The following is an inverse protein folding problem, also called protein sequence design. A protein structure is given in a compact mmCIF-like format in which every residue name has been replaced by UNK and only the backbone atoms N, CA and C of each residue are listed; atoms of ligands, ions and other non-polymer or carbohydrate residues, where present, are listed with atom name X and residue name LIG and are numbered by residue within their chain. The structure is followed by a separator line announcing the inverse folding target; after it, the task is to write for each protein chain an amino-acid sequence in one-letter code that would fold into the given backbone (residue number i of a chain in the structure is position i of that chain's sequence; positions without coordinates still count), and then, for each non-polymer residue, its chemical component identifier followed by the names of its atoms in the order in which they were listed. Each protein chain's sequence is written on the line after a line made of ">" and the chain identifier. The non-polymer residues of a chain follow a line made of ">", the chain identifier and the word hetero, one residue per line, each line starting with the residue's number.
data_IF_871993112285
#
_entry.id   IF_871993112285
#
_cell.length_a   1.000
_cell.length_b   1.000
_cell.length_c   1.000
_cell.angle_alpha   90.00
_cell.angle_beta   90.00
_cell.angle_gamma   90.00
#
_symmetry.space_group_name_H-M   'P 1'
#
loop_
_entity.id
_entity.type
_entity.pdbx_description
1 polymer ?
#
# COMPACT_ATOMS: atom_id res chain seq x y z
N UNK A 1 -11.04 -56.18 50.60
CA UNK A 1 -10.58 -55.39 49.43
C UNK A 1 -9.89 -55.82 48.44
N UNK A 2 -10.40 -55.12 47.00
CA UNK A 2 -9.71 -55.54 45.30
C UNK A 2 -10.55 -54.87 44.72
N UNK A 3 -9.83 -53.04 44.70
CA UNK A 3 -10.02 -52.15 43.66
C UNK A 3 -9.98 -52.73 42.50
N UNK A 4 -10.85 -52.48 41.46
CA UNK A 4 -11.10 -52.55 39.60
C UNK A 4 -10.17 -51.22 39.14
N UNK A 5 -8.92 -51.32 38.33
CA UNK A 5 -8.92 -50.11 37.83
C UNK A 5 -9.32 -49.38 36.75
N UNK A 6 -9.92 -48.30 36.69
CA UNK A 6 -10.40 -47.12 35.93
C UNK A 6 -9.98 -47.33 34.34
N UNK A 7 -10.52 -48.07 33.52
CA UNK A 7 -10.21 -47.80 32.20
C UNK A 7 -10.62 -46.07 31.37
N UNK A 8 -9.47 -45.36 30.86
CA UNK A 8 -9.31 -44.32 30.48
C UNK A 8 -9.99 -44.27 29.17
N UNK A 9 -11.62 -43.74 28.95
CA UNK A 9 -12.21 -43.46 28.08
C UNK A 9 -11.50 -42.18 27.25
N UNK A 10 -10.48 -42.15 25.86
CA UNK A 10 -10.37 -41.23 24.86
C UNK A 10 -11.63 -40.81 24.34
N UNK A 11 -11.73 -39.09 24.83
CA UNK A 11 -12.28 -38.25 24.02
C UNK A 11 -12.04 -38.75 22.78
N UNK A 12 -12.82 -38.35 21.64
CA UNK A 12 -12.30 -38.56 20.56
C UNK A 12 -13.22 -37.04 20.24
N UNK A 13 -12.20 -36.08 20.05
CA UNK A 13 -12.71 -34.47 19.35
C UNK A 13 -13.20 -35.17 18.22
N UNK A 14 -14.69 -34.30 18.25
CA UNK A 14 -15.45 -34.35 17.08
C UNK A 14 -14.58 -33.55 16.12
N UNK A 15 -13.82 -34.37 15.23
CA UNK A 15 -13.89 -34.10 13.26
C UNK A 15 -15.26 -33.11 13.13
N UNK A 16 -15.29 -31.56 13.34
CA UNK A 16 -16.19 -30.69 12.67
C UNK A 16 -16.03 -31.43 11.08
N UNK A 17 -16.86 -31.89 10.31
CA UNK A 17 -16.98 -31.91 9.37
C UNK A 17 -17.29 -30.83 8.02
N UNK A 18 -15.63 -30.79 7.03
CA UNK A 18 -15.59 -29.50 6.37
C UNK A 18 -16.87 -29.59 5.20
N UNK A 19 -18.13 -29.38 5.86
CA UNK A 19 -19.40 -29.61 4.99
C UNK A 19 -18.31 -28.22 3.69
N UNK A 20 -19.17 -28.39 2.61
CA UNK A 20 -18.94 -27.40 1.67
C UNK A 20 -19.33 -25.67 2.41
N UNK A 21 -18.40 -24.56 2.90
CA UNK A 21 -19.18 -23.25 2.99
C UNK A 21 -19.01 -22.73 1.71
N UNK A 22 -19.85 -22.59 0.81
CA UNK A 22 -20.07 -21.49 -0.29
C UNK A 22 -19.14 -20.51 0.35
N UNK A 23 -18.87 -19.76 -0.23
CA UNK A 23 -17.58 -18.92 0.14
C UNK A 23 -18.55 -17.97 0.90
N UNK A 24 -18.61 -17.69 2.11
CA UNK A 24 -19.04 -16.58 2.83
C UNK A 24 -18.12 -15.83 3.03
N UNK A 25 -18.21 -14.48 2.81
CA UNK A 25 -17.01 -13.54 2.44
C UNK A 25 -17.44 -12.40 3.79
N UNK A 26 -18.07 -12.95 5.30
CA UNK A 26 -18.56 -12.18 6.15
C UNK A 26 -17.43 -12.58 7.45
N UNK A 27 -16.77 -11.25 7.71
CA UNK A 27 -15.67 -11.39 8.73
C UNK A 27 -16.08 -10.62 9.57
N UNK A 28 -15.04 -11.64 10.75
CA UNK A 28 -15.17 -10.60 12.48
C UNK A 28 -14.01 -9.87 12.27
N UNK A 29 -14.13 -8.80 13.47
CA UNK A 29 -13.03 -7.69 13.25
C UNK A 29 -11.78 -8.43 13.77
N UNK A 30 -12.18 -9.58 14.43
CA UNK A 30 -10.83 -10.16 15.26
C UNK A 30 -9.83 -11.00 13.89
N UNK A 31 -10.63 -11.05 12.83
CA UNK A 31 -9.87 -11.84 11.64
C UNK A 31 -9.01 -11.12 11.30
N UNK A 32 -7.46 -12.18 10.65
CA UNK A 32 -6.85 -11.96 10.65
C UNK A 32 -6.45 -11.04 9.15
N UNK A 33 -6.09 -9.67 9.16
CA UNK A 33 -6.21 -9.31 7.78
C UNK A 33 -4.06 -8.75 7.23
N UNK A 34 -4.24 -8.78 6.28
CA UNK A 34 -3.12 -8.48 5.76
C UNK A 34 -2.26 -7.70 4.28
N UNK A 35 -1.84 -6.89 4.63
CA UNK A 35 -1.52 -6.30 3.47
C UNK A 35 0.17 -5.77 2.83
N UNK A 36 0.37 -5.90 1.52
CA UNK A 36 1.64 -5.60 1.31
C UNK A 36 2.10 -4.12 0.99
N UNK A 37 3.28 -4.22 1.40
CA UNK A 37 4.17 -2.81 1.56
C UNK A 37 5.04 -2.95 0.09
N UNK A 38 4.99 -2.41 -0.71
CA UNK A 38 5.86 -1.84 -1.71
C UNK A 38 6.64 -0.57 -1.64
N UNK A 39 7.55 -0.42 -1.80
CA UNK A 39 8.98 0.11 -1.44
C UNK A 39 8.98 0.65 -3.05
N UNK A 40 9.19 2.27 -3.20
CA UNK A 40 9.87 2.26 -4.93
C UNK A 40 10.71 1.50 -5.51
N UNK A 41 10.69 1.02 -6.06
CA UNK A 41 12.14 0.75 -7.35
C UNK A 41 13.02 1.73 -7.42
N UNK A 42 14.20 1.56 -6.99
CA UNK A 42 15.34 2.32 -7.05
C UNK A 42 15.41 2.94 -8.42
N UNK A 43 15.12 4.32 -8.18
CA UNK A 43 14.76 5.07 -9.50
C UNK A 43 16.79 5.28 -10.24
N UNK A 44 16.91 4.96 -11.07
CA UNK A 44 18.73 5.36 -11.54
C UNK A 44 18.54 6.75 -11.51
N UNK A 45 17.34 7.36 -11.96
CA UNK A 45 17.71 8.93 -11.84
C UNK A 45 17.79 9.69 -10.33
N UNK A 46 17.77 8.94 -9.17
CA UNK A 46 17.78 9.03 -7.84
C UNK A 46 19.58 8.92 -7.76
N UNK A 47 20.11 7.71 -8.35
CA UNK A 47 21.77 7.72 -8.07
C UNK A 47 22.18 8.71 -8.84
N UNK A 48 21.69 8.76 -10.05
CA UNK A 48 22.18 10.09 -10.82
C UNK A 48 22.63 11.74 -10.44
N UNK A 49 21.72 11.23 -9.33
CA UNK A 49 21.28 13.37 -8.76
C UNK A 49 22.39 12.87 -7.49
N UNK A 50 22.06 11.92 -6.64
CA UNK A 50 23.78 11.81 -5.96
C UNK A 50 24.80 12.02 -6.59
N UNK A 51 25.00 11.44 -7.74
CA UNK A 51 26.11 11.90 -7.53
C UNK A 51 26.84 13.09 -8.53
N UNK A 52 25.87 13.75 -9.32
CA UNK A 52 25.53 15.14 -9.69
C UNK A 52 26.04 16.02 -8.79
N UNK A 53 24.82 15.91 -7.38
CA UNK A 53 25.25 16.55 -6.40
C UNK A 53 26.58 16.46 -5.78
N UNK A 54 27.32 15.33 -5.31
CA UNK A 54 28.40 14.81 -4.75
C UNK A 54 29.58 15.11 -5.89
N UNK A 55 29.60 15.17 -7.14
CA UNK A 55 30.36 15.80 -7.79
C UNK A 55 30.53 17.23 -8.03
N UNK A 56 29.38 17.78 -7.59
CA UNK A 56 29.07 19.23 -8.32
C UNK A 56 29.79 19.91 -7.00
N UNK A 57 29.79 19.46 -5.66
CA UNK A 57 29.73 20.13 -4.47
C UNK A 57 31.69 19.93 -4.57
N UNK A 58 32.09 18.70 -5.00
CA UNK A 58 33.63 18.83 -4.43
C UNK A 58 34.14 19.50 -5.73
N UNK A 59 33.20 19.90 -7.03
CA UNK A 59 34.10 20.74 -7.74
C UNK A 59 33.76 22.18 -7.10
N UNK A 60 32.57 22.66 -6.41
CA UNK A 60 32.99 24.08 -6.43
C UNK A 60 33.88 24.02 -5.13
N UNK A 61 34.00 23.30 -4.37
CA UNK A 61 35.05 22.95 -3.45
C UNK A 61 36.52 23.07 -3.94
N UNK A 62 36.68 22.59 -4.80
CA UNK A 62 38.11 22.35 -5.62
C UNK A 62 38.42 24.01 -6.40
N UNK A 63 37.40 24.30 -7.15
CA UNK A 63 37.26 25.73 -7.70
C UNK A 63 37.53 26.60 -7.13
N UNK A 64 36.72 26.79 -5.81
CA UNK A 64 36.98 27.51 -4.88
C UNK A 64 38.48 27.73 -4.35
N UNK A 65 39.11 26.41 -3.83
CA UNK A 65 40.14 26.35 -3.22
C UNK A 65 41.45 26.80 -4.66
N UNK A 66 41.15 26.76 -5.78
CA UNK A 66 42.15 26.76 -7.06
C UNK A 66 41.86 28.00 -6.95
N UNK A 67 40.91 29.06 -7.04
CA UNK A 67 40.76 30.64 -7.34
C UNK A 67 41.74 31.05 -6.38
N UNK A 68 41.02 30.90 -5.09
CA UNK A 68 41.28 31.75 -4.10
C UNK A 68 42.17 31.75 -3.27
N UNK A 69 42.52 30.37 -2.81
CA UNK A 69 43.60 29.73 -1.66
C UNK A 69 44.42 29.16 -2.21
N UNK A 70 44.68 28.92 -3.18
CA UNK A 70 45.83 28.42 -3.83
C UNK A 70 47.24 29.50 -3.60
N UNK A 71 48.19 29.38 -2.83
CA UNK A 71 49.65 29.90 -2.31
C UNK A 71 50.41 29.82 -4.06
N UNK A 72 50.02 29.05 -4.85
CA UNK A 72 50.61 29.29 -6.20
C UNK A 72 50.04 30.10 -7.25
N UNK A 73 48.65 31.24 -6.75
CA UNK A 73 48.37 31.77 -7.94
C UNK A 73 46.93 31.04 -8.01
N UNK A 74 45.84 31.60 -9.15
CA UNK A 74 44.66 30.82 -9.43
C UNK A 74 45.27 29.87 -10.69
N UNK A 75 44.04 28.49 -10.05
CA UNK A 75 44.82 27.84 -11.50
C UNK A 75 43.96 28.40 -12.38
N UNK A 76 44.09 27.95 -13.74
CA UNK A 76 43.17 27.93 -14.60
C UNK A 76 41.91 27.39 -15.16
N UNK A 77 42.06 25.75 -14.49
CA UNK A 77 40.85 25.30 -14.58
C UNK A 77 39.83 25.85 -13.40
N UNK A 78 40.13 26.74 -12.28
CA UNK A 78 39.24 27.04 -10.83
C UNK A 78 37.89 27.80 -11.57
N UNK A 79 38.07 28.56 -12.55
CA UNK A 79 36.29 29.15 -12.51
C UNK A 79 36.15 27.63 -13.29
N UNK A 80 36.26 27.31 -13.82
CA UNK A 80 35.40 26.03 -14.94
C UNK A 80 34.91 25.30 -14.11
N UNK A 81 36.01 24.83 -13.25
CA UNK A 81 35.41 23.83 -11.83
C UNK A 81 34.16 24.22 -11.14
N UNK A 82 34.37 25.45 -10.63
CA UNK A 82 33.38 26.57 -10.11
C UNK A 82 31.78 26.86 -10.15
N UNK A 83 31.96 26.82 -11.73
CA UNK A 83 30.63 26.95 -12.58
C UNK A 83 30.17 26.30 -12.75
N UNK A 84 30.52 25.16 -13.43
CA UNK A 84 30.56 23.65 -14.00
C UNK A 84 29.61 23.13 -12.98
N UNK A 85 30.82 23.15 -11.69
CA UNK A 85 30.49 22.34 -10.11
C UNK A 85 28.98 23.10 -9.34
N UNK A 86 29.13 24.15 -9.62
CA UNK A 86 27.64 24.70 -9.01
C UNK A 86 26.50 24.52 -10.28
N UNK A 87 26.40 24.19 -11.24
CA UNK A 87 25.38 23.79 -12.33
C UNK A 87 25.28 21.97 -12.12
N UNK A 88 26.03 21.65 -11.94
CA UNK A 88 25.59 19.92 -11.74
C UNK A 88 25.42 19.78 -10.86
N UNK A 89 25.74 20.43 -9.60
CA UNK A 89 24.99 21.12 -8.08
C UNK A 89 23.27 21.00 -8.47
N UNK A 90 23.13 22.28 -8.91
CA UNK A 90 21.96 22.80 -8.83
C UNK A 90 20.84 21.89 -9.73
N UNK A 91 21.72 20.97 -10.76
CA UNK A 91 20.81 19.84 -11.82
C UNK A 91 20.77 18.67 -11.03
N UNK A 92 21.15 18.25 -10.45
CA UNK A 92 21.33 17.35 -9.44
C UNK A 92 20.35 17.15 -8.39
N UNK A 93 20.41 18.84 -7.59
CA UNK A 93 19.10 19.19 -6.52
C UNK A 93 18.07 19.23 -6.98
N UNK A 94 17.48 19.78 -8.24
CA UNK A 94 16.22 19.44 -9.03
C UNK A 94 15.68 17.78 -9.10
N UNK A 95 16.36 17.15 -9.52
CA UNK A 95 16.48 15.55 -9.71
C UNK A 95 16.43 15.05 -8.62
N UNK A 96 16.37 15.12 -7.39
CA UNK A 96 16.23 14.61 -6.28
C UNK A 96 14.87 15.01 -5.48
N UNK A 97 14.67 16.04 -5.86
CA UNK A 97 13.22 16.29 -5.17
C UNK A 97 12.15 15.34 -5.10
N UNK A 98 12.08 14.36 -5.91
CA UNK A 98 10.93 13.29 -6.53
C UNK A 98 11.08 12.08 -5.12
N UNK A 99 10.21 12.43 -4.04
CA UNK A 99 9.99 11.46 -3.06
C UNK A 99 8.55 10.42 -3.64
N UNK A 100 9.29 9.41 -4.28
CA UNK A 100 8.24 8.47 -4.28
C UNK A 100 7.39 7.87 -3.02
N UNK A 101 6.10 7.60 -2.63
CA UNK A 101 5.64 7.57 -1.87
C UNK A 101 5.74 5.76 -1.82
N UNK A 102 6.04 5.47 -0.55
CA UNK A 102 5.61 3.92 -0.31
C UNK A 102 3.80 3.35 -0.14
N UNK A 103 3.92 2.33 -1.27
CA UNK A 103 2.17 2.19 -1.31
C UNK A 103 1.82 0.48 -0.77
N UNK A 104 1.07 0.59 0.42
CA UNK A 104 0.42 -0.45 0.55
C UNK A 104 -1.18 -1.00 -0.25
N UNK A 105 -1.07 -1.95 -0.47
CA UNK A 105 -1.88 -3.05 -0.65
C UNK A 105 -2.58 -4.26 -0.22
N UNK A 106 -4.00 -4.28 0.19
CA UNK A 106 -4.33 -5.51 0.28
C UNK A 106 -5.67 -5.39 1.18
N UNK A 107 -5.75 -5.90 2.35
CA UNK A 107 -7.66 -6.27 2.58
C UNK A 107 -7.74 -5.07 3.20
N UNK A 108 -7.14 -3.91 3.96
CA UNK A 108 -7.69 -2.68 4.09
C UNK A 108 -8.13 -2.03 3.01
N UNK A 109 -7.78 -2.10 1.67
CA UNK A 109 -7.58 -1.14 0.56
C UNK A 109 -6.39 -1.01 0.20
N UNK A 110 -6.16 0.78 -0.60
CA UNK A 110 -4.76 1.31 -1.05
C UNK A 110 -4.58 1.92 0.01
N UNK A 111 -3.26 2.40 0.06
CA UNK A 111 -3.02 3.04 1.35
C UNK A 111 -1.66 4.25 -0.06
N UNK A 112 -1.52 5.19 0.97
CA UNK A 112 -0.35 5.97 0.62
C UNK A 112 0.20 6.77 1.75
N UNK A 113 2.15 5.89 2.55
CA UNK A 113 2.65 6.13 3.06
C UNK A 113 3.51 7.65 2.68
N UNK A 114 2.59 8.65 3.32
CA UNK A 114 3.55 9.95 2.95
C UNK A 114 4.32 10.61 4.04
N UNK A 115 5.49 10.94 4.21
CA UNK A 115 6.63 10.65 4.98
C UNK A 115 6.43 9.59 6.03
N UNK A 116 6.65 9.79 7.62
CA UNK A 116 6.98 9.23 8.49
C UNK A 116 5.70 8.45 9.21
N UNK A 117 4.37 9.26 9.10
CA UNK A 117 3.18 8.66 9.69
C UNK A 117 2.10 9.00 9.25
N UNK A 118 2.60 9.47 8.05
CA UNK A 118 0.80 9.43 7.35
C UNK A 118 0.34 8.76 6.45
N UNK A 119 -0.50 7.47 6.33
CA UNK A 119 -0.89 6.90 6.02
C UNK A 119 -2.21 7.33 5.43
N UNK A 120 -2.26 7.73 4.23
CA UNK A 120 -3.85 7.80 3.82
C UNK A 120 -4.38 7.07 2.72
N UNK A 121 -5.37 6.23 3.42
CA UNK A 121 -6.08 5.24 2.82
C UNK A 121 -7.43 5.31 1.89
N UNK A 122 -7.33 4.75 1.24
CA UNK A 122 -8.80 4.08 0.33
C UNK A 122 -9.23 2.45 0.61
N UNK A 123 -9.77 2.35 1.23
CA UNK A 123 -11.10 1.14 1.53
C UNK A 123 -11.77 0.59 0.10
N UNK A 124 -11.34 -0.54 -0.36
CA UNK A 124 -11.77 -1.28 -1.38
C UNK A 124 -13.34 -0.61 -2.12
N UNK A 125 -14.26 -0.42 -0.91
CA UNK A 125 -15.37 0.04 -1.13
C UNK A 125 -15.67 1.28 -1.03
N UNK A 126 -14.68 1.88 -0.69
CA UNK A 126 -15.18 3.55 -0.87
C UNK A 126 -14.35 3.95 -2.62
N UNK A 127 -13.53 2.48 -3.11
CA UNK A 127 -12.83 3.04 -4.78
C UNK A 127 -14.23 3.23 -5.80
N UNK A 128 -14.57 4.17 -6.18
CA UNK A 128 -15.49 4.83 -7.26
C UNK A 128 -15.12 4.13 -9.19
N UNK A 129 -14.21 4.62 -9.26
CA UNK A 129 -13.57 4.40 -10.52
C UNK A 129 -12.11 4.54 -10.44
N UNK A 130 -11.51 3.90 -11.37
CA UNK A 130 -10.38 3.01 -11.57
C UNK A 130 -10.10 3.95 -13.31
N UNK A 131 -9.04 4.37 -13.38
CA UNK A 131 -8.11 4.94 -14.58
C UNK A 131 -6.97 4.49 -15.09
N UNK A 132 -6.55 4.82 -15.95
CA UNK A 132 -4.83 4.31 -16.44
C UNK A 132 -4.66 5.16 -17.55
N UNK A 133 -3.64 5.89 -17.50
CA UNK A 133 -3.34 6.63 -18.54
C UNK A 133 -1.52 7.19 -17.91
N UNK A 134 -0.95 7.23 -19.23
CA UNK A 134 0.41 7.87 -19.30
C UNK A 134 1.38 7.33 -18.65
N UNK A 135 1.19 5.85 -18.18
CA UNK A 135 1.60 4.96 -17.38
C UNK A 135 1.66 4.82 -15.71
N UNK A 136 0.76 5.78 -15.22
CA UNK A 136 -0.27 5.80 -13.75
C UNK A 136 -1.55 5.00 -14.03
N UNK A 137 -1.84 4.40 -12.75
CA UNK A 137 -2.98 3.51 -12.66
C UNK A 137 -3.45 4.69 -11.26
N UNK A 138 -4.26 4.99 -11.19
CA UNK A 138 -5.58 6.34 -10.54
C UNK A 138 -6.56 5.60 -9.96
N UNK A 139 -6.48 5.29 -8.57
CA UNK A 139 -8.27 4.57 -7.99
C UNK A 139 -8.20 5.77 -7.39
N UNK A 140 -9.75 5.77 -7.75
CA UNK A 140 -10.50 7.61 -6.76
C UNK A 140 -11.92 7.00 -6.11
N UNK A 141 -12.23 7.60 -5.01
CA UNK A 141 -13.11 7.94 -4.48
C UNK A 141 -13.30 8.44 -2.70
N UNK A 142 -14.19 8.40 -2.70
CA UNK A 142 -15.19 8.70 -1.29
C UNK A 142 -14.45 10.44 -1.10
N UNK A 143 -13.67 11.27 -2.08
CA UNK A 143 -12.88 12.70 -2.28
C UNK A 143 -11.39 12.08 -1.86
N UNK A 144 -11.16 10.61 -2.01
CA UNK A 144 -9.50 10.52 -1.76
C UNK A 144 -9.29 10.04 -3.45
N UNK A 145 -7.47 10.22 -3.61
CA UNK A 145 -7.29 9.47 -4.55
C UNK A 145 -5.76 8.99 -4.46
N UNK A 146 -5.40 7.82 -4.59
CA UNK A 146 -4.47 6.70 -4.91
C UNK A 146 -3.52 6.69 -6.12
N UNK A 147 -3.06 7.37 -6.35
CA UNK A 147 -1.86 7.38 -8.01
C UNK A 147 -0.61 6.38 -7.91
N UNK A 148 -0.64 5.09 -8.66
CA UNK A 148 0.70 4.58 -8.66
C UNK A 148 1.38 4.77 -9.82
N UNK A 149 2.52 5.02 -10.14
CA UNK A 149 3.28 5.07 -11.26
C UNK A 149 3.30 4.09 -11.16
N UNK A 150 3.51 3.24 -12.68
CA UNK A 150 3.96 1.43 -12.93
C UNK A 150 5.09 1.30 -13.08
N UNK A 151 6.07 2.92 -13.68
CA UNK A 151 7.59 2.87 -13.89
C UNK A 151 7.93 2.62 -12.29
N UNK A 152 7.67 3.53 -11.38
CA UNK A 152 8.15 3.39 -9.90
C UNK A 152 7.73 2.29 -8.86
N UNK A 153 6.73 1.55 -9.47
CA UNK A 153 5.87 0.52 -8.73
C UNK A 153 5.61 -0.29 -9.74
N UNK A 154 6.26 -1.17 -10.05
CA UNK A 154 5.33 -2.10 -11.28
C UNK A 154 4.73 -2.99 -10.18
N UNK A 155 5.47 -3.70 -10.01
CA UNK A 155 4.43 -4.65 -8.61
C UNK A 155 3.44 -4.55 -7.58
N UNK A 156 3.76 -3.34 -7.35
CA UNK A 156 2.04 -2.35 -6.48
C UNK A 156 1.26 -2.33 -7.68
N UNK A 157 1.76 -1.98 -8.80
CA UNK A 157 0.35 -1.53 -10.14
C UNK A 157 -0.35 -2.82 -9.63
N UNK A 158 1.14 -4.24 -10.47
CA UNK A 158 0.05 -5.19 -10.80
C UNK A 158 -0.98 -6.12 -9.77
N UNK A 159 -0.08 -5.87 -7.80
CA UNK A 159 -1.02 -6.68 -7.37
C UNK A 159 -2.30 -5.20 -7.00
N UNK A 160 -1.76 -3.95 -7.16
CA UNK A 160 -3.06 -3.38 -6.89
C UNK A 160 -4.89 -3.97 -8.30
N UNK A 161 -3.79 -4.28 -9.18
CA UNK A 161 -5.10 -4.63 -10.39
C UNK A 161 -5.61 -6.00 -10.05
N UNK A 162 -4.86 -6.88 -9.48
CA UNK A 162 -5.00 -7.72 -9.19
C UNK A 162 -6.21 -8.18 -7.81
N UNK A 163 -5.77 -7.41 -7.26
CA UNK A 163 -7.14 -7.16 -5.58
C UNK A 163 -7.70 -6.38 -6.23
N UNK A 164 -7.98 -5.50 -7.14
CA UNK A 164 -8.60 -4.82 -7.74
C UNK A 164 -9.86 -5.59 -8.20
N UNK A 165 -9.14 -6.13 -9.36
CA UNK A 165 -10.39 -7.24 -9.84
C UNK A 165 -10.77 -8.35 -9.25
N UNK A 166 -10.16 -8.86 -8.24
CA UNK A 166 -10.83 -9.87 -7.32
C UNK A 166 -11.80 -9.66 -6.55
N UNK A 167 -11.86 -8.30 -5.63
CA UNK A 167 -12.74 -7.52 -5.07
C UNK A 167 -13.49 -6.22 -5.56
N UNK A 168 -13.28 -5.88 -6.58
CA UNK A 168 -14.49 -4.91 -6.87
C UNK A 168 -14.55 -4.87 -8.36
N UNK A 169 -14.68 -5.96 -9.04
CA UNK A 169 -14.41 -6.49 -10.50
C UNK A 169 -15.22 -5.12 -11.11
N UNK A 170 -16.14 -5.17 -11.09
CA UNK A 170 -17.71 -4.11 -11.53
C UNK A 170 -16.85 -2.50 -11.48
N UNK A 171 -16.28 -2.17 -11.05
CA UNK A 171 -15.13 -0.96 -10.47
C UNK A 171 -13.42 -0.71 -11.02
N UNK A 172 -13.91 -1.57 -11.85
CA UNK A 172 -12.37 -1.66 -12.22
C UNK A 172 -11.72 -0.97 -13.40
N UNK A 173 -13.08 -0.71 -14.70
CA UNK A 173 -13.33 0.54 -15.47
C UNK A 173 -12.17 0.29 -16.15
N UNK A 174 -11.01 1.47 -16.57
CA UNK A 174 -10.27 1.63 -17.57
C UNK A 174 -8.49 0.99 -16.81
N UNK A 175 -8.67 0.07 -15.68
CA UNK A 175 -7.45 -0.74 -15.63
C UNK A 175 -6.91 -1.92 -16.52
N UNK A 176 -5.83 -1.52 -16.66
CA UNK A 176 -4.51 -3.01 -17.34
C UNK A 176 -5.64 -4.12 -17.57
N UNK A 177 -5.95 -4.89 -18.37
CA UNK A 177 -6.39 -6.17 -18.24
C UNK A 177 -5.57 -7.11 -18.00
N UNK A 178 -4.06 -7.00 -18.25
CA UNK A 178 -2.63 -7.54 -17.30
C UNK A 178 -1.23 -6.66 -17.05
N UNK A 179 -0.95 -6.59 -16.52
CA UNK A 179 0.16 -6.44 -16.04
C UNK A 179 1.24 -7.43 -15.22
N UNK A 180 2.72 -7.47 -15.45
CA UNK A 180 3.30 -8.78 -15.15
C UNK A 180 2.64 -9.08 -13.84
N UNK A 181 2.56 -9.85 -13.34
CA UNK A 181 2.57 -11.00 -11.92
C UNK A 181 3.58 -10.00 -10.76
N UNK A 182 2.96 -9.36 -9.54
CA UNK A 182 4.17 -8.92 -8.94
C UNK A 182 4.71 -10.30 -8.26
N UNK A 183 6.25 -9.66 -8.26
CA UNK A 183 7.48 -10.72 -7.58
C UNK A 183 6.82 -10.93 -5.95
N UNK A 184 7.08 -12.12 -5.77
CA UNK A 184 6.53 -12.59 -4.34
C UNK A 184 7.53 -11.67 -3.32
N UNK A 185 8.53 -11.34 -3.27
CA UNK A 185 10.01 -10.54 -2.74
C UNK A 185 9.95 -9.11 -2.61
N UNK A 186 9.19 -8.55 -4.07
CA UNK A 186 8.83 -7.24 -4.16
C UNK A 186 8.35 -6.17 -3.07
N UNK A 187 7.86 -7.01 -2.10
CA UNK A 187 6.92 -6.37 -0.95
C UNK A 187 7.18 -6.67 0.59
N UNK A 188 7.00 -6.41 1.57
CA UNK A 188 6.84 -6.73 3.06
C UNK A 188 5.34 -7.39 3.22
N UNK A 189 5.30 -8.29 3.71
CA UNK A 189 4.10 -8.28 4.41
C UNK A 189 3.86 -8.03 5.77
N UNK A 190 2.84 -7.28 6.00
CA UNK A 190 1.99 -6.47 7.08
C UNK A 190 0.79 -7.15 7.37
N UNK A 191 1.24 -7.19 8.63
CA UNK A 191 -0.19 -7.69 9.45
C UNK A 191 -0.91 -6.73 9.83
N UNK A 192 -2.46 -6.06 9.78
CA UNK A 192 -3.16 -5.28 10.39
C UNK A 192 -3.57 -5.32 11.67
N UNK A 193 -3.68 -4.26 12.14
CA UNK A 193 -4.27 -4.21 13.38
C UNK A 193 -5.78 -4.46 12.99
N UNK A 194 -6.71 -5.16 14.25
CA UNK A 194 -8.18 -4.67 14.64
C UNK A 194 -8.80 -3.46 13.93
N UNK A 195 -9.48 -3.28 12.81
CA UNK A 195 -9.79 -1.60 12.10
C UNK A 195 -11.03 -1.38 13.73
N UNK A 196 -10.65 0.14 13.58
CA UNK A 196 -11.65 1.13 14.43
C UNK A 196 -12.65 1.11 13.54
N UNK A 197 -13.84 0.52 14.21
CA UNK A 197 -15.32 0.42 13.39
C UNK A 197 -16.18 1.40 14.24
N UNK A 198 -15.90 1.56 15.77
CA UNK A 198 -16.54 2.41 16.50
C UNK A 198 -17.00 3.52 15.65
N UNK A 199 -18.26 4.02 15.75
CA UNK A 199 -18.72 6.18 15.59
C UNK A 199 -18.89 5.67 13.69
N UNK A 200 -18.51 4.37 13.20
CA UNK A 200 -18.96 4.31 11.80
C UNK A 200 -20.80 3.74 11.73
N UNK A 201 -21.08 3.43 10.17
CA UNK A 201 -22.89 3.34 10.52
C UNK A 201 -22.55 2.03 9.34
N UNK A 202 -23.60 1.10 10.09
CA UNK A 202 -24.01 0.11 8.97
C UNK A 202 -24.41 0.52 7.80
N UNK A 203 -23.78 0.13 6.48
CA UNK A 203 -23.65 0.39 5.02
C UNK A 203 -25.42 0.08 4.87
N UNK A 204 -26.13 -1.18 5.26
CA UNK A 204 -27.55 -1.57 5.35
C UNK A 204 -28.36 -0.65 5.95
N UNK A 205 -28.47 -0.68 7.20
CA UNK A 205 -29.50 -0.22 8.34
C UNK A 205 -29.17 1.30 8.38
N UNK A 206 -27.89 1.57 8.19
CA UNK A 206 -27.48 3.47 8.51
C UNK A 206 -27.24 3.40 10.18
N UNK A 207 -27.54 2.22 10.54
CA UNK A 207 -27.33 2.47 11.85
C UNK A 207 -25.95 2.48 12.60
N UNK A 208 -26.03 3.32 13.74
CA UNK A 208 -24.73 3.50 14.31
C UNK A 208 -23.62 2.46 15.03
N UNK A 209 -22.64 1.95 14.94
CA UNK A 209 -21.78 1.28 15.09
C UNK A 209 -21.66 1.48 16.54
N UNK A 210 -21.70 1.31 17.96
CA UNK A 210 -21.55 2.18 18.88
C UNK A 210 -20.31 0.84 19.66
N UNK A 211 -20.26 -0.35 19.38
CA UNK A 211 -18.95 -1.14 19.79
C UNK A 211 -18.56 -1.91 18.83
N UNK A 212 -16.62 -2.21 19.14
CA UNK A 212 -16.45 -2.69 17.97
C UNK A 212 -16.97 -4.16 18.25
N UNK A 213 -17.52 -5.01 19.00
CA UNK A 213 -18.20 -6.04 18.99
C UNK A 213 -19.49 -6.82 17.98
N UNK A 214 -19.87 -5.34 17.69
CA UNK A 214 -21.10 -5.29 16.72
C UNK A 214 -20.84 -4.98 15.57
N UNK A 215 -19.75 -4.84 15.17
CA UNK A 215 -19.07 -4.85 13.95
C UNK A 215 -19.01 -6.07 13.16
N UNK A 216 -19.62 -6.32 11.63
CA UNK A 216 -19.25 -7.02 11.05
C UNK A 216 -18.73 -6.34 9.77
N UNK A 217 -17.64 -7.25 9.09
CA UNK A 217 -16.90 -6.59 7.62
C UNK A 217 -17.21 -7.39 6.38
N UNK A 218 -17.40 -7.31 5.60
CA UNK A 218 -16.86 -7.54 4.09
C UNK A 218 -15.66 -8.18 3.96
N UNK A 219 -15.43 -8.98 3.81
CA UNK A 219 -13.52 -9.95 3.55
C UNK A 219 -12.94 -9.44 2.10
N UNK A 220 -14.45 -9.13 0.99
CA UNK A 220 -13.90 -8.28 -0.12
C UNK A 220 -13.58 -7.14 -0.21
N UNK A 221 -14.94 -6.40 0.06
CA UNK A 221 -14.15 -5.12 0.11
C UNK A 221 -14.27 -4.11 1.38
N UNK A 222 -14.13 -4.93 2.46
CA UNK A 222 -14.16 -4.25 4.19
C UNK A 222 -15.09 -3.15 4.20
N UNK A 223 -16.15 -3.35 3.57
CA UNK A 223 -17.80 -2.26 4.20
C UNK A 223 -17.95 -3.10 5.60
N UNK A 224 -18.29 -1.71 6.30
CA UNK A 224 -18.37 -2.31 7.47
C UNK A 224 -20.22 -2.20 7.55
N UNK A 225 -20.91 -3.41 8.59
CA UNK A 225 -22.23 -3.67 9.16
C UNK A 225 -22.08 -3.56 10.75
N UNK A 226 -23.79 -3.24 10.82
CA UNK A 226 -23.62 -4.19 12.23
C UNK A 226 -24.20 -5.34 12.39
N UNK A 227 -23.94 -5.88 13.40
CA UNK A 227 -23.63 -7.39 13.31
C UNK A 227 -25.48 -7.85 12.82
N UNK A 228 -26.41 -7.34 13.60
CA UNK A 228 -27.86 -7.34 13.68
C UNK A 228 -28.58 -7.49 12.00
N UNK A 229 -27.69 -6.65 11.73
CA UNK A 229 -28.27 -5.70 10.05
C UNK A 229 -27.15 -6.38 8.84
N UNK A 230 -26.86 -7.43 9.10
CA UNK A 230 -25.81 -7.85 7.59
C UNK A 230 -26.55 -8.69 6.68
N UNK A 231 -26.89 -7.39 5.80
CA UNK A 231 -27.50 -7.97 4.48
C UNK A 231 -26.76 -9.57 3.64
N UNK A 232 -27.50 -10.31 2.96
CA UNK A 232 -27.10 -11.28 2.51
C UNK A 232 -26.13 -11.09 1.60
N UNK A 233 -26.05 -9.97 0.92
CA UNK A 233 -24.92 -9.57 0.30
C UNK A 233 -25.11 -8.32 0.01
N UNK A 234 -23.50 -8.05 0.18
CA UNK A 234 -23.24 -6.78 0.76
C UNK A 234 -23.01 -5.75 -0.39
N UNK A 235 -23.53 -4.31 -0.23
CA UNK A 235 -24.00 -3.00 -0.60
C UNK A 235 -23.19 -2.46 -2.03
N UNK A 236 -21.87 -3.08 -1.83
CA UNK A 236 -20.55 -2.16 -2.08
C UNK A 236 -20.00 -3.05 -3.39
N UNK A 237 -19.92 -4.51 -2.78
CA UNK A 237 -18.88 -5.11 -3.57
C UNK A 237 -20.21 -6.95 -4.34
N UNK A 238 -21.37 -6.87 -3.92
CA UNK A 238 -22.05 -7.91 -4.13
C UNK A 238 -22.05 -8.96 -3.67
N UNK A 239 -20.91 -9.21 -2.77
CA UNK A 239 -20.04 -10.50 -2.10
C UNK A 239 -21.37 -11.15 -1.72
N UNK A 240 -21.89 -12.45 -1.51
CA UNK A 240 -21.90 -13.39 -0.08
C UNK A 240 -21.34 -13.26 1.08
N UNK A 241 -22.40 -12.99 2.15
CA UNK A 241 -22.41 -12.44 3.75
C UNK A 241 -23.25 -13.96 4.19
N UNK A 242 -24.31 -13.78 4.15
CA UNK A 242 -24.96 -15.02 4.69
C UNK A 242 -25.98 -15.98 3.62
#
# INVERSE_FOLDING_TARGET
>A
MAVKPKTKTKSKQGTKSAGASKDLWLRDRTDKRTERRFAPKANTTAGLSWILIGLGAASIGAGFFGQFLRGAGPHPYAMYLLIGGAIAFALGMVASTRIVPTVRIGDAGLAVERGEAIIERLGWHEVDAVRHASGVLVFSGAGKVVSITIAEHPDAAAFAVQQGHARIPARMGDAPESLPGPSPEASEHITLEPPQLAGLRCAASNRLISFEGDARLCGRCGQAYHREDVPKRCVSCDAQLT
#
